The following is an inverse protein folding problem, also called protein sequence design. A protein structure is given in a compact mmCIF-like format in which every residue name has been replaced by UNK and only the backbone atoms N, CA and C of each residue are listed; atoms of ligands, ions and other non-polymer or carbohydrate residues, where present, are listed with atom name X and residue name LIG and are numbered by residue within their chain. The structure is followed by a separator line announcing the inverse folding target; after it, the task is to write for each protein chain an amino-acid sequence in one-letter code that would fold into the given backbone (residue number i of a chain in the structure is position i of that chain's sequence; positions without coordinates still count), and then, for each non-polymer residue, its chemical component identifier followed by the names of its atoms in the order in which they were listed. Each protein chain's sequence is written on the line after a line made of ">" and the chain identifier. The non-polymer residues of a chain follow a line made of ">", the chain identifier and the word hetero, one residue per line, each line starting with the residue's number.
data_IF_257354736338
#
_entry.id   IF_257354736338
#
_cell.length_a   1.000
_cell.length_b   1.000
_cell.length_c   1.000
_cell.angle_alpha   90.00
_cell.angle_beta   90.00
_cell.angle_gamma   90.00
#
_symmetry.space_group_name_H-M   'P 1'
#
loop_
_entity.id
_entity.type
_entity.pdbx_description
1 polymer ?
#
# COMPACT_ATOMS: atom_id res chain seq x y z
N UNK A 1 -17.04 1.08 30.63
CA UNK A 1 -15.99 -0.52 30.19
C UNK A 1 -16.42 -0.42 28.91
N UNK A 2 -16.92 0.83 28.26
CA UNK A 2 -16.39 0.46 26.14
C UNK A 2 -15.15 0.43 25.77
N UNK A 3 -14.75 2.20 26.32
CA UNK A 3 -13.24 2.27 26.19
C UNK A 3 -12.25 1.39 25.45
N UNK A 4 -11.94 0.43 27.02
CA UNK A 4 -10.77 0.01 27.33
C UNK A 4 -11.30 -1.25 26.43
N UNK A 5 -12.25 -1.74 25.94
CA UNK A 5 -12.06 -2.81 24.90
C UNK A 5 -11.98 -2.66 23.33
N UNK A 6 -12.61 -1.34 23.36
CA UNK A 6 -12.03 -0.77 21.65
C UNK A 6 -10.92 -0.51 21.41
N UNK A 7 -10.10 -0.01 22.81
CA UNK A 7 -8.27 0.36 22.81
C UNK A 7 -7.89 -1.42 22.39
N UNK A 8 -8.19 -2.37 23.19
CA UNK A 8 -7.82 -3.51 23.24
C UNK A 8 -8.33 -4.37 21.72
N UNK A 9 -9.22 -3.93 21.30
CA UNK A 9 -9.28 -4.63 19.68
C UNK A 9 -8.54 -3.71 18.78
N UNK A 10 -8.06 -2.34 18.70
CA UNK A 10 -7.27 -1.89 17.98
C UNK A 10 -5.90 -2.20 17.71
N UNK A 11 -5.41 -2.24 19.35
CA UNK A 11 -3.99 -2.99 19.67
C UNK A 11 -4.07 -4.31 18.71
N UNK A 12 -4.82 -5.25 18.73
CA UNK A 12 -4.78 -6.70 18.48
C UNK A 12 -4.87 -6.78 16.73
N UNK A 13 -5.20 -5.51 15.59
CA UNK A 13 -4.66 -5.43 14.60
C UNK A 13 -3.89 -5.82 13.95
N UNK A 14 -3.41 -6.51 13.07
CA UNK A 14 -2.24 -6.90 13.01
C UNK A 14 -2.30 -6.50 11.22
N UNK A 15 -3.06 -6.78 10.63
CA UNK A 15 -2.86 -7.18 9.42
C UNK A 15 -4.30 -5.96 8.50
N UNK A 16 -3.65 -4.79 7.87
CA UNK A 16 -4.94 -4.04 6.95
C UNK A 16 -4.56 -3.75 5.91
N UNK A 17 -6.33 -4.08 5.16
CA UNK A 17 -5.89 -4.09 3.85
C UNK A 17 -7.24 -2.56 3.37
N UNK A 18 -6.22 -1.57 2.16
CA UNK A 18 -6.72 -0.34 1.99
C UNK A 18 -7.18 -0.60 0.66
N UNK A 19 -7.86 -0.26 0.27
CA UNK A 19 -8.04 0.11 -1.05
C UNK A 19 -8.17 1.66 -1.46
N UNK A 20 -7.53 2.69 -1.55
CA UNK A 20 -7.91 3.87 -2.03
C UNK A 20 -7.87 4.89 -3.72
N UNK A 21 -8.51 5.50 -3.79
CA UNK A 21 -8.42 6.70 -4.93
C UNK A 21 -6.93 7.26 -4.77
N UNK A 22 -5.97 6.99 -5.80
CA UNK A 22 -4.81 7.41 -5.64
C UNK A 22 -4.07 6.93 -5.19
N UNK A 23 -2.30 7.53 -4.80
CA UNK A 23 -1.65 7.38 -3.62
C UNK A 23 -1.95 8.63 -2.71
N UNK A 24 -2.52 8.31 -1.57
CA UNK A 24 -2.87 8.92 -0.17
C UNK A 24 -2.26 8.99 0.77
N UNK A 25 -1.25 9.01 1.24
CA UNK A 25 -0.62 8.87 2.77
C UNK A 25 -1.22 9.52 3.85
N UNK A 26 -1.93 10.63 3.99
CA UNK A 26 -2.76 11.02 5.28
C UNK A 26 -3.52 10.55 5.59
N UNK A 27 -4.63 9.97 4.50
CA UNK A 27 -5.43 8.55 4.80
C UNK A 27 -4.59 7.63 5.90
N UNK A 28 -3.60 6.97 4.88
CA UNK A 28 -2.89 5.67 5.60
C UNK A 28 -2.74 5.81 6.47
N UNK A 29 -1.96 7.32 7.42
CA UNK A 29 -1.17 7.61 8.29
C UNK A 29 -2.32 7.94 9.71
N UNK A 30 -3.54 8.38 8.67
CA UNK A 30 -4.90 8.02 9.64
C UNK A 30 -5.30 6.59 10.45
N UNK A 31 -5.01 5.94 9.38
CA UNK A 31 -5.41 4.40 9.86
C UNK A 31 -3.98 3.71 10.65
N UNK A 32 -3.13 4.06 10.00
CA UNK A 32 -2.01 3.58 11.45
C UNK A 32 -1.66 4.04 12.51
N UNK A 33 -2.10 5.41 13.15
CA UNK A 33 -2.14 6.51 14.15
C UNK A 33 -3.64 5.25 15.19
N UNK A 34 -4.22 4.50 14.46
CA UNK A 34 -5.51 4.08 15.01
C UNK A 34 -5.12 2.39 15.45
N UNK A 35 -4.09 1.92 14.77
CA UNK A 35 -3.71 0.44 14.78
C UNK A 35 -2.07 0.41 15.25
N UNK A 36 -1.78 0.54 16.58
CA UNK A 36 -0.39 1.01 16.61
C UNK A 36 0.53 -0.10 16.65
N UNK A 37 -0.17 -1.38 16.44
CA UNK A 37 0.46 -2.59 16.38
C UNK A 37 0.95 -3.63 14.85
N UNK A 38 0.34 -2.67 14.17
CA UNK A 38 0.35 -2.72 12.57
C UNK A 38 1.21 -3.82 11.91
N UNK A 39 1.35 -4.84 11.31
CA UNK A 39 2.19 -5.73 11.08
C UNK A 39 2.59 -5.84 9.55
N UNK A 40 1.51 -5.90 8.86
CA UNK A 40 0.90 -6.07 7.29
C UNK A 40 0.21 -5.18 6.94
N UNK A 41 0.74 -4.45 5.69
CA UNK A 41 -0.09 -3.84 4.85
C UNK A 41 0.05 -3.60 3.98
N UNK A 42 -1.64 -3.60 3.14
CA UNK A 42 -2.36 -3.91 1.97
C UNK A 42 -2.89 -3.01 1.33
N UNK A 43 -1.88 -2.24 0.14
CA UNK A 43 -2.71 -1.11 -0.33
C UNK A 43 -2.74 -1.26 -1.81
N UNK A 44 -4.06 -0.79 -2.16
CA UNK A 44 -4.29 -1.01 -3.87
C UNK A 44 -4.73 0.73 -3.86
N UNK A 45 -3.70 1.10 -4.84
CA UNK A 45 -4.28 2.67 -5.44
C UNK A 45 -5.04 2.64 -6.37
N UNK A 46 -6.01 2.86 -6.71
CA UNK A 46 -6.64 2.84 -8.09
C UNK A 46 -6.93 4.14 -9.04
N UNK A 47 -6.38 3.71 -10.17
CA UNK A 47 -5.77 4.85 -11.16
C UNK A 47 -6.62 6.23 -11.39
N UNK A 48 -6.57 7.35 -10.16
CA UNK A 48 -6.76 8.69 -10.67
C UNK A 48 -5.57 9.02 -10.54
N UNK A 49 -5.59 10.12 -11.92
CA UNK A 49 -4.40 11.19 -12.33
C UNK A 49 -4.32 12.10 -11.06
N UNK A 50 -6.08 12.61 -10.13
CA UNK A 50 -5.82 13.93 -9.74
C UNK A 50 -5.43 13.81 -8.19
N UNK A 51 -4.87 12.82 -7.95
CA UNK A 51 -4.51 12.66 -6.29
C UNK A 51 -3.14 13.13 -5.83
N UNK A 52 -2.74 14.08 -5.22
CA UNK A 52 -1.21 14.41 -4.91
C UNK A 52 -1.24 13.61 -3.44
N UNK A 53 0.17 13.10 -2.89
CA UNK A 53 0.49 13.10 -1.99
C UNK A 53 0.48 14.56 -0.73
N UNK A 54 -0.66 14.78 -0.54
CA UNK A 54 -0.33 16.01 0.45
C UNK A 54 0.33 15.31 1.70
N UNK A 55 1.86 15.87 2.01
CA UNK A 55 2.53 15.27 2.95
C UNK A 55 1.97 16.86 4.05
N UNK A 56 1.29 16.66 5.00
CA UNK A 56 0.85 17.45 6.33
C UNK A 56 2.52 17.17 7.08
N UNK A 57 3.23 18.13 7.19
CA UNK A 57 4.65 18.18 8.30
C UNK A 57 4.28 17.47 9.75
N UNK A 58 3.68 16.32 10.26
CA UNK A 58 3.38 16.55 11.23
C UNK A 58 4.27 15.05 11.55
N UNK A 59 4.85 14.60 12.67
CA UNK A 59 5.54 14.14 13.41
C UNK A 59 5.45 12.82 13.67
N UNK A 60 6.14 12.08 12.32
CA UNK A 60 6.39 10.54 12.43
C UNK A 60 6.58 10.03 13.32
N UNK A 61 7.39 10.44 14.18
CA UNK A 61 7.55 10.34 15.59
C UNK A 61 6.12 9.58 16.24
N UNK A 62 5.39 9.88 16.47
CA UNK A 62 3.72 9.90 17.13
C UNK A 62 3.51 8.47 16.39
N UNK A 63 3.87 7.46 15.18
CA UNK A 63 2.62 6.62 14.78
C UNK A 63 3.70 5.29 14.95
N UNK A 64 3.23 4.86 16.03
CA UNK A 64 3.77 3.58 16.32
C UNK A 64 3.84 2.34 15.62
N UNK A 65 2.64 2.34 15.02
CA UNK A 65 2.59 0.91 13.88
C UNK A 65 4.11 0.97 13.36
N UNK A 66 4.59 2.35 12.48
CA UNK A 66 6.22 2.36 11.89
C UNK A 66 6.79 1.77 12.55
N UNK A 67 7.34 1.35 13.91
CA UNK A 67 8.40 0.61 14.31
C UNK A 67 7.61 -0.97 14.38
N UNK A 68 6.33 -1.40 14.07
CA UNK A 68 6.12 -2.63 13.87
C UNK A 68 5.74 -3.70 12.90
N UNK A 69 5.82 -2.30 11.43
CA UNK A 69 5.28 -2.91 10.27
C UNK A 69 6.53 -3.85 9.46
N UNK A 70 6.39 -5.03 9.08
CA UNK A 70 7.56 -5.56 8.73
C UNK A 70 7.15 -5.81 7.21
N UNK A 71 5.70 -6.07 6.61
CA UNK A 71 5.47 -5.92 5.60
C UNK A 71 4.30 -4.89 4.65
N UNK A 72 4.66 -4.32 3.30
CA UNK A 72 3.85 -3.32 2.77
C UNK A 72 3.75 -4.29 1.19
N UNK A 73 2.61 -4.27 0.88
CA UNK A 73 2.45 -4.52 -0.61
C UNK A 73 1.77 -2.81 -1.41
N UNK A 74 2.66 -2.63 -2.34
CA UNK A 74 1.66 -1.53 -3.12
C UNK A 74 1.16 -2.13 -4.38
N UNK A 75 -0.09 -2.08 -4.48
CA UNK A 75 -0.93 -2.53 -6.07
C UNK A 75 -1.53 -1.56 -7.02
N UNK A 76 -0.90 -1.89 -8.16
CA UNK A 76 -1.03 -0.83 -8.93
C UNK A 76 0.31 0.26 -9.53
N UNK A 77 0.93 0.02 -8.61
CA UNK A 77 2.32 0.57 -8.79
C UNK A 77 2.35 1.31 -9.91
N UNK A 78 2.78 2.45 -10.08
CA UNK A 78 3.31 2.70 -11.85
C UNK A 78 4.62 3.55 -11.95
N UNK A 79 5.37 3.69 -10.71
CA UNK A 79 6.68 4.76 -10.30
C UNK A 79 6.48 5.69 -11.06
N UNK A 80 5.26 6.60 -10.97
CA UNK A 80 5.41 8.00 -11.24
C UNK A 80 5.81 8.60 -9.85
N UNK A 81 6.11 10.06 -9.48
CA UNK A 81 7.06 10.71 -8.48
C UNK A 81 5.55 11.00 -7.34
N UNK A 82 4.53 10.58 -7.18
CA UNK A 82 3.42 10.40 -6.22
C UNK A 82 3.69 9.08 -6.07
N UNK A 83 4.25 8.00 -6.98
CA UNK A 83 4.17 6.44 -6.33
C UNK A 83 4.62 6.29 -5.79
N UNK A 84 6.26 7.15 -5.81
CA UNK A 84 7.59 6.90 -5.30
C UNK A 84 7.40 7.90 -4.02
N UNK A 85 6.79 9.03 -3.75
CA UNK A 85 6.89 9.68 -2.53
C UNK A 85 5.87 9.21 -1.59
N UNK A 86 4.89 8.17 -1.97
CA UNK A 86 4.15 7.06 -1.24
C UNK A 86 4.97 6.46 -0.58
N UNK A 87 5.45 5.27 -1.48
CA UNK A 87 6.64 4.48 -1.05
C UNK A 87 7.72 5.13 -0.08
N UNK A 88 8.33 6.12 -0.24
CA UNK A 88 9.43 6.05 0.22
C UNK A 88 8.83 6.43 1.35
N UNK A 89 8.15 6.84 1.87
CA UNK A 89 7.66 7.21 3.64
C UNK A 89 8.09 5.64 4.45
N UNK A 90 7.78 4.88 3.64
CA UNK A 90 7.98 3.10 4.84
C UNK A 90 9.58 3.13 4.39
N UNK A 91 10.10 3.33 3.22
CA UNK A 91 11.49 2.96 2.90
C UNK A 91 12.30 3.83 4.44
N UNK A 92 11.70 4.83 4.29
CA UNK A 92 12.96 6.03 5.00
C UNK A 92 12.08 5.79 6.72
N UNK A 93 11.14 5.28 7.05
CA UNK A 93 10.66 5.04 8.61
C UNK A 93 10.15 4.23 9.09
N UNK A 94 10.22 3.06 8.30
CA UNK A 94 9.01 1.77 8.78
C UNK A 94 10.88 0.89 9.33
N UNK A 95 11.09 0.75 10.63
CA UNK A 95 12.39 0.65 11.42
C UNK A 95 12.07 -0.64 11.32
N UNK A 96 10.92 -1.59 11.36
CA UNK A 96 11.30 -3.29 11.37
C UNK A 96 11.01 -3.63 10.26
N UNK A 97 10.76 -2.99 8.64
CA UNK A 97 10.64 -3.30 7.70
C UNK A 97 11.22 -4.46 7.05
N UNK A 98 10.29 -5.98 7.00
CA UNK A 98 11.44 -6.79 6.08
C UNK A 98 11.12 -6.70 4.54
N UNK A 99 10.20 -6.39 3.97
CA UNK A 99 10.01 -6.40 2.40
C UNK A 99 8.63 -5.33 2.23
N UNK A 100 9.15 -4.70 1.42
CA UNK A 100 8.36 -3.94 0.45
C UNK A 100 8.23 -4.04 -0.90
N UNK A 101 6.98 -4.88 -0.84
CA UNK A 101 6.69 -5.43 -2.69
C UNK A 101 5.41 -4.72 -3.22
N UNK A 102 6.25 -4.34 -4.60
CA UNK A 102 5.51 -3.56 -5.89
C UNK A 102 4.76 -4.26 -6.58
N UNK A 103 3.23 -4.19 -6.56
CA UNK A 103 2.84 -5.02 -7.77
C UNK A 103 2.60 -3.85 -8.73
N UNK A 104 3.47 -3.87 -10.04
CA UNK A 104 3.44 -2.80 -10.76
C UNK A 104 2.87 -3.09 -11.81
N UNK A 105 1.97 -1.68 -12.27
CA UNK A 105 1.65 -1.94 -13.42
C UNK A 105 2.28 -1.26 -15.20
N UNK A 106 2.93 -2.45 -15.66
CA UNK A 106 3.99 -2.48 -16.77
C UNK A 106 4.91 -3.27 -16.86
N UNK A 107 6.06 -2.97 -17.67
CA UNK A 107 7.25 -3.76 -17.70
C UNK A 107 8.69 -3.38 -16.92
N UNK A 108 8.60 -3.86 -15.96
CA UNK A 108 9.59 -3.83 -14.61
C UNK A 108 11.54 -4.77 -15.08
N UNK A 109 11.80 -3.97 -15.97
CA UNK A 109 12.58 -4.04 -16.79
C UNK A 109 14.08 -3.89 -15.12
N UNK A 110 14.97 -4.06 -15.92
CA UNK A 110 15.88 -4.03 -15.12
C UNK A 110 16.66 -2.59 -14.71
N UNK A 111 17.02 -1.60 -15.85
CA UNK A 111 16.90 -0.43 -15.72
C UNK A 111 15.58 0.87 -14.68
N UNK A 112 15.14 0.45 -15.34
CA UNK A 112 13.67 1.10 -14.44
C UNK A 112 13.95 0.10 -12.75
N UNK A 113 14.36 -0.75 -12.78
CA UNK A 113 14.33 -1.29 -11.42
C UNK A 113 15.55 -0.96 -10.22
N UNK A 114 16.50 -0.46 -10.84
CA UNK A 114 17.41 0.35 -10.44
C UNK A 114 17.42 1.91 -10.20
N UNK A 115 16.33 2.61 -11.46
CA UNK A 115 15.98 4.05 -11.12
C UNK A 115 15.28 4.51 -10.03
N UNK A 116 14.21 2.93 -9.95
CA UNK A 116 13.00 2.67 -8.43
C UNK A 116 13.84 2.60 -7.24
N UNK A 117 14.93 1.97 -7.01
CA UNK A 117 15.45 2.04 -6.23
C UNK A 117 16.65 3.65 -5.56
N UNK A 118 16.80 4.29 -7.07
CA UNK A 118 17.12 5.49 -6.35
C UNK A 118 16.42 6.32 -6.07
N UNK A 119 15.09 6.46 -6.53
CA UNK A 119 13.93 7.35 -6.26
C UNK A 119 13.71 7.05 -4.99
N UNK A 120 13.82 6.32 -4.53
CA UNK A 120 13.26 5.48 -2.79
C UNK A 120 13.99 5.91 -2.13
N UNK A 121 15.15 6.31 -2.38
CA UNK A 121 16.46 6.48 -1.82
C UNK A 121 16.67 5.28 -0.85
N UNK A 122 16.57 3.84 -1.14
CA UNK A 122 16.69 2.65 -0.47
C UNK A 122 18.27 2.76 0.03
N UNK A 123 19.12 3.28 0.08
CA UNK A 123 20.74 3.17 0.53
C UNK A 123 20.11 3.50 2.04
N UNK A 124 19.53 4.87 2.32
CA UNK A 124 18.99 5.66 3.35
C UNK A 124 17.73 5.08 3.99
N UNK A 125 17.22 3.67 4.22
CA UNK A 125 16.08 2.63 3.88
C UNK A 125 16.33 2.91 6.36
N UNK A 126 15.39 2.78 6.58
CA UNK A 126 15.37 2.98 8.30
C UNK A 126 15.39 1.28 8.49
N UNK A 127 15.43 0.48 7.96
CA UNK A 127 15.34 -1.23 8.27
C UNK A 127 16.88 -1.63 7.65
N UNK A 128 17.93 -1.85 8.18
CA UNK A 128 18.96 -2.49 7.39
C UNK A 128 19.16 -3.58 6.67
N UNK A 129 17.98 -4.25 7.03
CA UNK A 129 17.90 -5.45 6.46
C UNK A 129 16.45 -5.81 5.28
N UNK A 130 15.59 -4.57 5.02
CA UNK A 130 14.75 -4.66 4.29
C UNK A 130 14.87 -5.04 2.52
N UNK A 131 13.85 -5.58 2.08
CA UNK A 131 14.17 -6.00 0.90
C UNK A 131 13.02 -5.16 -0.31
N UNK A 132 13.59 -4.85 -1.16
CA UNK A 132 12.21 -4.45 -2.02
C UNK A 132 11.79 -5.63 -2.86
N UNK A 133 10.83 -5.92 -3.24
CA UNK A 133 9.98 -6.62 -4.04
C UNK A 133 9.72 -6.36 -5.67
N UNK A 134 10.27 -6.26 -7.04
CA UNK A 134 9.10 -5.46 -7.81
C UNK A 134 8.55 -6.46 -8.68
N UNK A 135 7.35 -6.94 -9.12
CA UNK A 135 6.54 -7.66 -9.71
C UNK A 135 5.80 -7.52 -10.87
N UNK A 136 6.52 -7.31 -11.96
CA UNK A 136 5.03 -7.06 -13.24
C UNK A 136 4.03 -8.18 -13.60
N UNK A 137 2.79 -7.81 -13.99
CA UNK A 137 1.76 -8.58 -14.51
C UNK A 137 1.34 -8.33 -15.70
N UNK A 138 2.18 -9.67 -16.43
CA UNK A 138 1.97 -9.97 -17.90
C UNK A 138 0.81 -10.24 -18.21
N UNK A 139 -0.19 -9.65 -17.98
CA UNK A 139 -1.58 -10.56 -18.64
C UNK A 139 -3.06 -9.54 -18.37
N UNK A 140 -4.20 -10.45 -18.62
CA UNK A 140 -5.22 -9.60 -18.99
C UNK A 140 -6.04 -9.42 -17.32
N UNK A 141 -5.30 -10.22 -16.37
CA UNK A 141 -5.66 -10.24 -15.25
C UNK A 141 -4.96 -9.08 -14.05
N UNK A 142 -5.64 -7.96 -14.57
CA UNK A 142 -4.88 -6.69 -13.38
C UNK A 142 -5.94 -7.32 -12.36
N UNK A 143 -5.03 -6.70 -11.05
CA UNK A 143 -5.76 -7.23 -10.04
C UNK A 143 -6.93 -6.26 -9.84
N UNK A 144 -8.15 -6.73 -9.57
CA UNK A 144 -9.44 -6.32 -9.56
C UNK A 144 -9.09 -5.00 -8.83
N UNK A 145 -9.05 -3.58 -9.59
CA UNK A 145 -9.25 -2.19 -8.83
C UNK A 145 -8.17 -1.51 -9.60
N UNK A 146 -7.16 -2.34 -10.43
CA UNK A 146 -6.67 -1.48 -10.85
C UNK A 146 -6.53 -0.58 -12.17
N UNK A 147 -8.24 -0.52 -12.61
CA UNK A 147 -8.80 -0.50 -13.84
C UNK A 147 -8.59 1.18 -13.36
N UNK A 148 -8.53 2.27 -14.20
CA UNK A 148 -8.64 3.43 -14.81
C UNK A 148 -10.12 3.59 -14.58
N UNK A 149 -11.34 4.14 -13.07
CA UNK A 149 -12.66 4.20 -12.96
C UNK A 149 -12.64 5.63 -14.05
N UNK A 150 -12.97 5.48 -15.45
CA UNK A 150 -13.20 6.77 -16.37
C UNK A 150 -13.73 7.10 -15.40
N UNK A 151 -13.45 9.16 -15.46
CA UNK A 151 -14.22 9.86 -14.91
C UNK A 151 -16.19 9.69 -14.09
N UNK A 152 -16.26 8.75 -13.37
CA UNK A 152 -17.37 8.70 -12.49
C UNK A 152 -17.62 8.81 -11.18
N UNK A 153 -17.42 10.12 -10.76
CA UNK A 153 -18.37 10.97 -9.17
C UNK A 153 -17.64 10.09 -8.35
N UNK A 154 -16.75 11.43 -7.32
CA UNK A 154 -16.94 11.00 -5.76
C UNK A 154 -17.70 9.86 -5.38
N UNK A 155 -16.76 8.57 -5.24
CA UNK A 155 -17.16 7.59 -4.74
C UNK A 155 -15.98 7.14 -3.49
N UNK A 156 -16.42 7.98 -2.03
CA UNK A 156 -16.26 6.96 -0.92
C UNK A 156 -16.33 5.80 -0.57
N UNK A 157 -16.49 4.71 -1.35
CA UNK A 157 -16.57 3.80 -0.80
C UNK A 157 -15.61 2.98 -0.26
N UNK A 158 -15.68 3.03 1.08
CA UNK A 158 -15.03 1.86 1.93
C UNK A 158 -15.32 0.45 1.88
N UNK A 159 -14.87 -0.26 0.27
CA UNK A 159 -15.62 -1.63 -0.12
C UNK A 159 -14.65 -2.78 0.88
N UNK A 160 -15.95 -3.27 1.34
CA UNK A 160 -15.85 -4.77 2.35
C UNK A 160 -15.86 -5.62 1.62
N UNK A 161 -15.42 -5.89 0.21
CA UNK A 161 -15.10 -6.96 -0.28
C UNK A 161 -13.98 -7.72 -0.11
N UNK A 162 -14.69 -8.91 0.62
CA UNK A 162 -13.68 -10.00 0.53
C UNK A 162 -12.71 -10.52 -0.45
N UNK A 163 -11.11 -9.97 -0.26
CA UNK A 163 -9.95 -10.13 -1.04
C UNK A 163 -10.13 -11.98 -1.83
N UNK A 164 -11.03 -12.85 -0.99
CA UNK A 164 -10.73 -14.00 -0.56
C UNK A 164 -12.00 -14.79 -1.90
N UNK A 165 -12.58 -13.41 -1.81
CA UNK A 165 -14.38 -14.27 -2.96
C UNK A 165 -13.97 -14.28 -4.72
N UNK A 166 -13.57 -16.43 -4.56
CA UNK A 166 -13.42 -16.74 -6.17
C UNK A 166 -14.55 -16.81 -6.82
N UNK A 167 -15.49 -16.63 -6.58
CA UNK A 167 -16.38 -16.68 -7.67
C UNK A 167 -16.58 -15.99 -8.66
N UNK A 168 -15.61 -14.53 -9.07
CA UNK A 168 -15.23 -14.53 -10.50
C UNK A 168 -14.99 -15.23 -11.40
N UNK A 169 -14.17 -16.08 -11.09
CA UNK A 169 -13.87 -16.90 -12.12
C UNK A 169 -14.71 -18.28 -13.06
N UNK A 170 -14.91 -17.47 -14.65
CA UNK A 170 -15.76 -17.46 -15.29
C UNK A 170 -15.00 -18.59 -15.84
N UNK A 171 -13.91 -19.18 -15.48
CA UNK A 171 -13.11 -20.26 -16.01
C UNK A 171 -13.34 -21.34 -15.57
N UNK A 172 -13.84 -21.89 -14.61
CA UNK A 172 -13.78 -23.39 -14.00
C UNK A 172 -15.43 -23.94 -14.36
N UNK A 173 -15.67 -23.67 -15.35
CA UNK A 173 -16.67 -24.48 -16.11
C UNK A 173 -16.50 -25.35 -17.19
N UNK A 174 -16.28 -26.38 -17.13
CA UNK A 174 -15.63 -27.79 -17.83
C UNK A 174 -14.53 -28.31 -18.26
N UNK A 175 -14.63 -29.17 -17.87
CA UNK A 175 -13.15 -30.42 -17.78
C UNK A 175 -12.24 -30.65 -16.48
#
# INVERSE_FOLDING_TARGET
>A
MVAGNLEMLMRGVKVLHITSSGPNLDAVLGFLRVFPYLEKLYIMSSLQTDMQNVHHHEPTALIESLDHIRYVELKCYTGTEPDVDFAKFFVLNAKALELMKFVVKGRCTQKWRTDQYKCLQFDSRASPNALLDFRSYSGHAYPAGCIRRGNHHNEHVLSMVNPFDSSSCSHCRDA
#
